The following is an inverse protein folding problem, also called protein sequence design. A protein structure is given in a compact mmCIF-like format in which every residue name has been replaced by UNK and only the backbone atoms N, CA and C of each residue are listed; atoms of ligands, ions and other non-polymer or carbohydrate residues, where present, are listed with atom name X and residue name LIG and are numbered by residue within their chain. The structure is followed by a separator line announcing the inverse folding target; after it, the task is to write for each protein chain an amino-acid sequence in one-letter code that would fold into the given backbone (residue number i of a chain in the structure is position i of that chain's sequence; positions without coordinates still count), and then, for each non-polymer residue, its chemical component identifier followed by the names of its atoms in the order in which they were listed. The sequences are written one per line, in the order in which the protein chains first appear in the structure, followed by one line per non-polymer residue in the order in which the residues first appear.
data_IF_024002965105
#
_entry.id   IF_024002965105
#
_cell.length_a   1.000
_cell.length_b   1.000
_cell.length_c   1.000
_cell.angle_alpha   90.00
_cell.angle_beta   90.00
_cell.angle_gamma   90.00
#
_symmetry.space_group_name_H-M   'P 1'
#
loop_
_entity.id
_entity.type
_entity.pdbx_description
1 polymer ?
#
# COMPACT_ATOMS: atom_id res chain seq x y z
N UNK A 1 15.46 -14.13 4.22
CA UNK A 1 14.73 -13.62 4.95
C UNK A 1 15.67 -12.03 5.41
N UNK A 2 14.70 -11.58 6.89
CA UNK A 2 15.52 -10.22 7.23
C UNK A 2 16.38 -10.71 8.60
N UNK A 3 17.63 -9.76 8.16
CA UNK A 3 18.92 -10.39 8.90
C UNK A 3 18.56 -9.92 10.67
N UNK A 4 17.47 -8.83 10.72
CA UNK A 4 17.25 -8.09 12.23
C UNK A 4 15.56 -8.08 12.45
N UNK A 5 15.18 -9.71 12.08
CA UNK A 5 13.46 -9.08 12.51
C UNK A 5 12.96 -8.72 13.47
N UNK A 6 11.94 -7.89 13.61
CA UNK A 6 11.12 -7.26 14.37
C UNK A 6 10.12 -8.66 15.43
N UNK A 7 10.31 -8.27 16.44
CA UNK A 7 9.29 -9.29 17.38
C UNK A 7 8.27 -8.53 17.84
N UNK A 8 7.09 -8.84 17.04
CA UNK A 8 5.68 -8.30 18.05
C UNK A 8 5.17 -8.81 19.29
N UNK A 9 4.46 -8.40 20.10
CA UNK A 9 4.06 -9.11 21.06
C UNK A 9 2.98 -10.23 20.41
N UNK A 10 2.71 -11.42 20.69
CA UNK A 10 2.03 -12.78 20.57
C UNK A 10 3.40 -13.52 19.40
N UNK A 11 4.56 -13.38 19.09
CA UNK A 11 5.45 -14.20 18.77
C UNK A 11 5.65 -14.02 16.93
N UNK A 12 4.77 -12.99 16.83
CA UNK A 12 4.71 -12.46 15.30
C UNK A 12 5.94 -11.87 14.46
N UNK A 13 6.63 -12.47 13.62
CA UNK A 13 7.81 -11.70 13.44
C UNK A 13 7.84 -10.89 11.69
N UNK A 14 8.31 -9.96 11.98
CA UNK A 14 8.22 -8.94 10.62
C UNK A 14 9.27 -8.15 10.26
N UNK A 15 9.46 -7.78 9.45
CA UNK A 15 10.46 -7.25 8.56
C UNK A 15 11.39 -6.18 9.35
N UNK A 16 12.53 -5.41 9.86
CA UNK A 16 12.69 -4.18 10.25
C UNK A 16 12.58 -2.65 9.25
N UNK A 17 12.47 -3.36 8.03
CA UNK A 17 12.47 -2.46 7.52
C UNK A 17 13.69 -1.36 7.23
N UNK A 18 14.67 -1.67 7.60
CA UNK A 18 15.84 -0.76 8.00
C UNK A 18 17.27 -1.77 7.41
N UNK A 19 17.04 -2.94 7.12
CA UNK A 19 18.58 -3.80 7.48
C UNK A 19 18.51 -3.90 5.67
N UNK A 20 19.45 -4.36 5.07
CA UNK A 20 19.99 -4.30 3.55
C UNK A 20 19.75 -5.60 2.91
N UNK A 21 18.67 -5.87 3.26
CA UNK A 21 17.99 -7.54 2.83
C UNK A 21 16.67 -6.80 2.82
N UNK A 22 16.32 -6.24 3.86
CA UNK A 22 14.49 -5.19 3.29
C UNK A 22 14.41 -4.18 2.63
N UNK A 23 16.02 -3.54 2.43
CA UNK A 23 16.09 -2.36 1.40
C UNK A 23 16.71 -2.68 0.31
N UNK A 24 17.20 -4.12 -0.05
CA UNK A 24 17.47 -4.89 -1.57
C UNK A 24 15.72 -5.10 -1.68
N UNK A 25 14.77 -6.06 -0.68
CA UNK A 25 13.28 -6.21 -1.27
C UNK A 25 12.85 -5.21 -1.72
N UNK A 26 12.89 -4.19 -1.56
CA UNK A 26 11.56 -2.73 -1.65
C UNK A 26 12.25 -2.53 -2.95
N UNK A 27 13.78 -2.19 -3.14
CA UNK A 27 14.19 -1.74 -5.08
C UNK A 27 13.53 -2.92 -5.58
N UNK A 28 14.01 -4.72 -5.38
CA UNK A 28 13.52 -5.35 -6.00
C UNK A 28 12.08 -5.62 -6.59
N UNK A 29 10.78 -5.07 -5.14
CA UNK A 29 9.69 -4.76 -5.47
C UNK A 29 9.66 -4.30 -6.72
N UNK A 30 9.97 -2.42 -6.91
CA UNK A 30 9.81 -1.53 -7.96
C UNK A 30 10.30 -1.99 -9.39
N UNK A 31 11.32 -2.82 -8.60
CA UNK A 31 12.37 -3.07 -10.61
C UNK A 31 11.65 -4.36 -11.05
N UNK A 32 11.12 -5.45 -10.67
CA UNK A 32 9.70 -6.00 -10.92
C UNK A 32 8.54 -5.75 -11.63
N UNK A 33 8.06 -4.68 -10.69
CA UNK A 33 7.11 -4.05 -11.63
C UNK A 33 6.68 -3.23 -12.63
N UNK A 34 8.29 -2.62 -12.61
CA UNK A 34 8.86 -1.45 -13.58
C UNK A 34 9.28 -2.60 -14.80
N UNK A 35 9.45 -3.84 -15.15
CA UNK A 35 9.87 -4.83 -15.84
C UNK A 35 8.75 -5.20 -16.03
N UNK A 36 7.42 -6.15 -15.36
CA UNK A 36 6.56 -6.40 -15.88
C UNK A 36 5.59 -5.33 -16.75
N UNK A 37 5.76 -3.57 -16.26
CA UNK A 37 5.16 -3.01 -16.76
C UNK A 37 5.79 -2.88 -18.72
N UNK A 38 6.82 -3.14 -18.33
CA UNK A 38 8.27 -3.07 -19.78
C UNK A 38 7.37 -4.21 -20.56
N UNK A 39 6.80 -4.91 -19.92
CA UNK A 39 6.78 -6.18 -20.87
C UNK A 39 5.29 -5.96 -21.99
N UNK A 40 4.40 -5.25 -21.38
CA UNK A 40 3.17 -5.18 -21.67
C UNK A 40 3.01 -3.87 -22.59
N UNK A 41 3.90 -2.75 -22.28
CA UNK A 41 4.39 -1.45 -23.36
C UNK A 41 4.49 -1.42 -24.73
N UNK A 42 3.77 -0.76 -25.73
CA UNK A 42 3.87 -0.68 -26.69
C UNK A 42 5.62 -0.69 -26.87
N UNK A 43 6.60 0.57 -25.89
CA UNK A 43 7.61 0.64 -26.06
C UNK A 43 7.88 1.34 -24.83
N UNK A 44 9.13 1.01 -24.02
CA UNK A 44 9.43 1.60 -22.94
C UNK A 44 10.95 2.29 -23.45
N UNK A 45 10.74 3.11 -22.69
CA UNK A 45 11.90 4.69 -22.48
C UNK A 45 12.66 4.90 -20.97
N UNK A 46 14.13 5.07 -20.63
CA UNK A 46 14.57 5.63 -19.41
C UNK A 46 15.02 7.16 -20.03
N UNK A 47 14.33 8.00 -19.32
CA UNK A 47 14.44 9.58 -19.55
C UNK A 47 14.51 10.34 -17.99
N UNK A 48 15.96 11.21 -18.78
CA UNK A 48 16.52 12.07 -17.92
C UNK A 48 16.14 13.39 -17.86
N UNK A 49 15.34 14.01 -17.11
CA UNK A 49 15.33 15.60 -17.46
C UNK A 49 16.13 16.32 -16.63
N UNK A 50 16.40 17.55 -17.15
CA UNK A 50 17.48 18.48 -16.39
C UNK A 50 16.99 19.82 -16.85
N UNK A 51 17.57 20.29 -15.49
CA UNK A 51 16.66 22.06 -15.64
C UNK A 51 17.98 22.63 -16.42
N UNK A 52 17.80 23.41 -17.56
CA UNK A 52 19.12 23.93 -18.35
C UNK A 52 19.29 25.04 -17.55
N UNK A 53 20.09 25.84 -18.39
CA UNK A 53 21.32 27.11 -18.27
C UNK A 53 21.40 27.56 -16.18
N UNK A 54 22.13 26.57 -15.84
CA UNK A 54 23.08 27.20 -14.94
C UNK A 54 22.62 27.64 -13.59
N UNK A 55 22.11 28.24 -13.67
CA UNK A 55 21.16 29.50 -12.50
C UNK A 55 19.42 28.87 -12.41
N UNK A 56 18.76 27.92 -13.28
CA UNK A 56 17.85 27.86 -13.32
C UNK A 56 17.30 27.45 -11.64
N UNK A 57 16.57 28.21 -11.57
CA UNK A 57 15.85 28.03 -9.40
C UNK A 57 15.06 26.85 -9.38
N UNK A 58 14.59 26.27 -10.28
CA UNK A 58 13.93 25.07 -10.10
C UNK A 58 15.32 23.86 -10.13
N UNK A 59 16.24 24.15 -10.38
CA UNK A 59 17.22 23.43 -10.50
C UNK A 59 18.35 23.17 -9.03
N UNK A 60 17.66 23.72 -8.04
CA UNK A 60 17.91 24.11 -6.31
C UNK A 60 17.09 23.18 -5.85
N UNK A 61 15.66 22.67 -5.88
CA UNK A 61 14.55 21.83 -5.60
C UNK A 61 13.71 20.89 -6.33
N UNK A 62 13.58 19.93 -5.79
CA UNK A 62 13.01 18.69 -6.33
C UNK A 62 11.43 18.80 -6.74
N UNK A 63 11.26 19.79 -7.69
CA UNK A 63 9.74 20.43 -8.38
C UNK A 63 8.82 19.88 -8.94
N UNK A 64 7.84 18.46 -8.43
CA UNK A 64 7.63 17.58 -9.11
C UNK A 64 6.42 17.83 -10.04
N UNK A 65 6.15 19.35 -9.58
CA UNK A 65 4.75 20.20 -10.96
C UNK A 65 4.95 20.08 -12.11
N UNK A 66 6.47 20.32 -12.07
CA UNK A 66 7.62 20.28 -13.42
C UNK A 66 7.66 19.56 -14.72
N UNK A 67 7.44 17.81 -13.50
CA UNK A 67 7.33 16.33 -14.47
C UNK A 67 5.70 16.47 -14.45
N UNK A 68 4.67 16.63 -13.38
CA UNK A 68 3.69 16.76 -13.87
C UNK A 68 3.02 17.25 -15.03
N UNK A 69 3.37 17.90 -15.89
CA UNK A 69 3.15 19.36 -16.41
C UNK A 69 3.72 18.68 -17.72
N UNK A 70 4.67 17.99 -17.39
CA UNK A 70 5.50 17.38 -18.62
C UNK A 70 4.71 16.25 -18.85
N UNK A 71 4.33 15.20 -17.91
CA UNK A 71 4.01 13.93 -18.51
C UNK A 71 2.20 14.25 -18.73
N UNK A 72 1.47 15.14 -18.83
CA UNK A 72 0.12 15.86 -19.32
C UNK A 72 0.19 16.60 -21.04
N UNK A 73 1.28 17.40 -21.21
CA UNK A 73 1.70 17.73 -22.19
C UNK A 73 1.44 16.24 -23.17
N UNK A 74 2.69 15.84 -22.56
CA UNK A 74 2.92 14.32 -23.59
C UNK A 74 1.57 13.52 -24.18
N UNK A 75 0.79 13.22 -22.70
CA UNK A 75 -0.36 12.71 -22.83
C UNK A 75 -1.36 13.46 -23.92
N UNK A 76 -1.51 15.27 -24.07
CA UNK A 76 -2.25 15.85 -24.35
C UNK A 76 -2.17 15.91 -26.40
N UNK A 77 -0.16 15.81 -26.62
CA UNK A 77 0.01 15.27 -27.27
C UNK A 77 -0.54 13.79 -28.31
N UNK A 78 -1.36 13.44 -27.55
CA UNK A 78 -1.38 11.82 -28.04
C UNK A 78 -0.40 10.54 -27.92
N UNK A 79 0.34 10.90 -27.24
CA UNK A 79 1.11 10.19 -26.26
C UNK A 79 0.62 9.13 -24.98
N UNK A 80 0.34 8.10 -25.17
CA UNK A 80 -0.63 7.77 -23.64
C UNK A 80 0.15 6.83 -22.54
N UNK A 81 0.58 6.93 -21.57
CA UNK A 81 1.72 6.49 -21.04
C UNK A 81 1.57 6.20 -19.54
N UNK A 82 2.16 5.42 -19.26
CA UNK A 82 2.38 5.34 -17.70
C UNK A 82 3.91 5.69 -17.33
N UNK A 83 4.44 5.78 -16.13
CA UNK A 83 5.49 6.02 -15.50
C UNK A 83 5.91 5.97 -14.08
N UNK A 84 7.13 6.02 -14.09
CA UNK A 84 7.99 5.81 -12.43
C UNK A 84 8.94 6.82 -13.09
N UNK A 85 8.56 7.90 -11.62
CA UNK A 85 9.53 9.06 -12.00
C UNK A 85 10.43 8.93 -10.25
N UNK A 86 11.74 9.25 -10.52
CA UNK A 86 12.38 9.38 -9.20
C UNK A 86 13.36 11.07 -9.78
N UNK A 87 12.97 12.06 -8.06
CA UNK A 87 14.04 12.96 -7.97
C UNK A 87 14.82 12.25 -7.51
N UNK A 88 16.14 12.95 -8.02
CA UNK A 88 17.50 13.05 -7.28
C UNK A 88 18.46 14.32 -7.51
N UNK A 89 19.23 14.30 -6.39
CA UNK A 89 20.41 15.39 -6.34
C UNK A 89 21.67 14.70 -6.79
N UNK A 90 22.22 15.85 -8.12
CA UNK A 90 23.45 15.35 -8.29
C UNK A 90 24.49 15.33 -7.46
N UNK A 91 25.47 14.53 -7.43
CA UNK A 91 26.71 14.38 -6.68
C UNK A 91 27.54 15.17 -6.09
N UNK A 92 27.78 15.93 -7.70
CA UNK A 92 28.82 17.34 -7.67
C UNK A 92 28.42 18.90 -7.33
N UNK A 93 27.44 19.04 -7.34
CA UNK A 93 26.75 20.01 -7.62
C UNK A 93 25.45 20.45 -6.80
N UNK A 94 24.27 19.43 -6.39
CA UNK A 94 23.27 19.76 -5.61
C UNK A 94 22.03 19.64 -6.51
N UNK A 95 22.36 19.66 -8.24
CA UNK A 95 21.13 20.08 -9.05
C UNK A 95 19.66 18.78 -9.12
N UNK A 96 19.07 19.19 -8.95
CA UNK A 96 18.34 18.53 -8.92
C UNK A 96 17.56 17.77 -10.51
N UNK A 97 17.58 16.87 -10.63
CA UNK A 97 17.49 15.76 -11.85
C UNK A 97 16.05 14.96 -11.19
N UNK A 98 14.98 14.68 -12.88
CA UNK A 98 14.80 13.45 -12.83
C UNK A 98 14.92 12.64 -13.86
N UNK A 99 14.66 11.23 -13.49
CA UNK A 99 14.96 9.89 -13.90
C UNK A 99 13.25 9.25 -13.76
N UNK A 100 12.94 9.12 -15.03
CA UNK A 100 12.05 8.83 -15.67
C UNK A 100 11.80 7.17 -16.42
N UNK A 101 11.03 6.13 -15.91
CA UNK A 101 10.71 4.98 -16.77
C UNK A 101 9.12 5.68 -17.65
N UNK A 102 9.22 5.99 -18.66
CA UNK A 102 7.84 5.64 -19.34
C UNK A 102 7.52 4.56 -20.04
N UNK A 103 6.50 4.39 -19.91
CA UNK A 103 6.21 2.89 -20.62
C UNK A 103 4.69 3.10 -21.51
N UNK A 104 4.93 3.34 -22.96
CA UNK A 104 3.99 3.91 -23.90
C UNK A 104 2.92 2.77 -24.31
N UNK A 105 1.90 3.38 -23.96
CA UNK A 105 0.77 2.35 -24.00
C UNK A 105 -0.27 2.16 -25.49
N UNK A 106 0.73 3.06 -26.44
CA UNK A 106 -0.16 3.18 -28.04
C UNK A 106 1.17 3.79 -29.03
N UNK A 107 0.96 5.27 -29.13
CA UNK A 107 2.05 5.92 -29.53
C UNK A 107 3.11 6.27 -28.94
N UNK A 108 4.06 6.46 -29.44
CA UNK A 108 5.31 6.55 -29.42
C UNK A 108 5.86 8.14 -29.76
N UNK A 109 6.71 8.93 -29.21
CA UNK A 109 7.08 10.03 -29.43
C UNK A 109 8.48 9.68 -30.30
N UNK A 110 8.32 10.24 -31.58
CA UNK A 110 9.61 10.10 -32.62
C UNK A 110 11.00 10.67 -32.13
N UNK A 111 11.58 10.43 -30.91
CA UNK A 111 12.95 10.97 -30.42
C UNK A 111 14.14 10.34 -31.11
N UNK A 112 14.98 11.23 -31.27
CA UNK A 112 16.87 10.57 -31.75
C UNK A 112 17.20 9.63 -29.31
N UNK A 113 17.28 8.87 -29.33
CA UNK A 113 17.81 8.46 -28.35
C UNK A 113 18.99 8.53 -28.11
N UNK A 114 19.84 8.32 -26.81
CA UNK A 114 21.15 8.78 -26.60
C UNK A 114 21.95 10.52 -27.05
N UNK A 115 20.91 11.12 -27.27
CA UNK A 115 21.41 12.27 -26.93
C UNK A 115 20.80 13.41 -26.38
N UNK A 116 21.31 14.70 -25.81
CA UNK A 116 20.65 15.58 -25.27
C UNK A 116 20.07 16.49 -25.95
N UNK A 117 18.24 16.80 -25.99
CA UNK A 117 17.66 17.58 -26.60
C UNK A 117 16.99 18.28 -25.74
N UNK A 118 15.99 19.61 -26.39
CA UNK A 118 15.58 20.84 -25.87
C UNK A 118 14.26 20.07 -26.40
N UNK A 119 13.70 19.27 -24.80
CA UNK A 119 12.30 18.57 -25.69
C UNK A 119 10.64 19.45 -25.55
N UNK A 120 10.54 19.14 -26.87
CA UNK A 120 8.79 20.20 -26.99
C UNK A 120 7.69 20.39 -25.49
N UNK A 121 7.99 19.08 -24.84
CA UNK A 121 7.22 19.25 -23.27
C UNK A 121 7.74 19.29 -22.09
N UNK A 122 8.70 19.52 -22.46
CA UNK A 122 9.98 19.80 -20.96
C UNK A 122 10.22 21.48 -21.79
N UNK A 123 9.85 22.68 -20.82
CA UNK A 123 10.12 23.67 -21.23
C UNK A 123 11.68 23.88 -20.31
N UNK A 124 11.98 23.24 -19.14
CA UNK A 124 12.35 23.49 -18.37
C UNK A 124 13.95 23.50 -18.37
N UNK A 125 14.33 23.04 -19.54
CA UNK A 125 15.83 22.55 -20.13
C UNK A 125 15.95 21.23 -21.03
N UNK A 126 16.98 20.04 -20.62
CA UNK A 126 17.64 19.64 -21.47
C UNK A 126 16.57 17.83 -20.94
N UNK A 127 16.35 17.29 -22.11
CA UNK A 127 15.93 15.29 -22.30
C UNK A 127 16.91 14.55 -22.50
N UNK A 128 17.11 13.46 -22.00
CA UNK A 128 18.21 12.70 -22.49
C UNK A 128 17.27 11.08 -22.41
N UNK A 129 16.34 10.49 -23.85
CA UNK A 129 16.39 9.73 -23.83
C UNK A 129 17.11 8.07 -23.85
N UNK A 130 16.99 6.94 -23.27
CA UNK A 130 17.63 5.93 -23.56
C UNK A 130 16.72 4.46 -23.69
N UNK A 131 16.87 3.05 -23.99
CA UNK A 131 16.13 2.20 -23.71
C UNK A 131 16.30 1.54 -22.46
N UNK A 132 15.79 1.35 -21.87
CA UNK A 132 15.29 0.67 -20.26
C UNK A 132 15.88 -0.51 -20.19
N UNK A 133 17.22 -0.77 -19.69
CA UNK A 133 17.51 -2.12 -19.65
C UNK A 133 17.62 -2.15 -18.01
N UNK A 134 17.26 -4.00 -17.52
CA UNK A 134 17.29 -4.18 -16.14
C UNK A 134 18.20 -3.31 -15.40
N UNK A 135 19.32 -3.20 -15.58
CA UNK A 135 20.38 -2.73 -15.00
C UNK A 135 20.14 -0.86 -14.78
N UNK A 136 19.51 -0.12 -15.80
CA UNK A 136 18.98 1.12 -16.22
C UNK A 136 17.87 1.30 -14.71
N UNK A 137 17.01 0.13 -14.66
CA UNK A 137 15.63 0.46 -13.51
C UNK A 137 15.81 0.13 -12.36
N UNK A 138 17.28 -1.13 -12.24
CA UNK A 138 17.43 -0.91 -10.94
C UNK A 138 18.21 0.26 -10.54
N UNK A 139 19.11 0.98 -11.40
CA UNK A 139 20.01 2.04 -11.28
C UNK A 139 19.02 3.08 -10.73
N UNK A 140 17.54 3.07 -11.26
CA UNK A 140 16.52 4.51 -11.11
C UNK A 140 16.21 3.92 -9.91
N UNK A 141 15.63 2.84 -9.34
CA UNK A 141 15.00 2.02 -8.29
C UNK A 141 15.95 2.43 -7.09
N UNK A 142 17.67 2.27 -7.34
CA UNK A 142 18.48 2.40 -6.15
C UNK A 142 18.29 3.88 -5.52
N UNK A 143 17.94 5.05 -6.10
CA UNK A 143 17.52 6.16 -6.10
C UNK A 143 16.30 6.53 -4.72
N UNK A 144 15.52 5.42 -4.65
CA UNK A 144 14.39 5.49 -3.57
C UNK A 144 15.15 5.34 -2.45
N UNK A 145 16.03 4.70 -2.36
CA UNK A 145 17.04 4.47 -0.58
C UNK A 145 18.01 5.74 -0.80
N UNK A 146 18.76 6.18 -1.44
CA UNK A 146 20.29 7.04 -1.36
C UNK A 146 19.91 8.03 0.00
N UNK A 147 18.75 8.53 0.48
CA UNK A 147 18.99 9.53 1.05
C UNK A 147 17.78 9.04 2.64
N UNK A 148 17.83 7.78 2.91
CA UNK A 148 16.85 6.94 3.55
C UNK A 148 18.14 7.30 5.67
N UNK A 149 17.75 7.76 6.02
CA UNK A 149 18.71 8.25 7.44
C UNK A 149 19.30 9.44 7.12
N UNK A 150 19.44 10.29 6.65
CA UNK A 150 20.03 11.67 6.61
C UNK A 150 18.78 13.04 7.12
N UNK A 151 18.88 13.81 7.93
CA UNK A 151 17.48 14.43 8.50
C UNK A 151 16.54 15.23 7.49
N UNK A 152 17.27 15.26 5.79
CA UNK A 152 16.63 15.70 4.93
C UNK A 152 16.28 14.53 3.90
N UNK A 153 15.45 14.06 3.91
CA UNK A 153 14.78 13.05 2.46
C UNK A 153 14.82 14.33 1.46
N UNK A 154 15.84 14.07 0.85
CA UNK A 154 16.05 14.51 -0.67
C UNK A 154 15.32 13.84 -1.37
N UNK A 155 15.42 12.27 -1.62
CA UNK A 155 14.86 12.12 -3.33
C UNK A 155 13.06 11.75 -3.08
N UNK A 156 12.51 12.02 -4.21
CA UNK A 156 11.51 11.99 -4.81
C UNK A 156 10.66 10.96 -5.53
N UNK A 157 9.97 9.77 -4.78
CA UNK A 157 9.37 8.96 -5.74
C UNK A 157 8.03 8.77 -6.16
N UNK A 158 7.69 9.11 -7.51
CA UNK A 158 6.16 9.11 -8.14
C UNK A 158 5.17 8.41 -9.47
N UNK A 159 4.88 7.57 -9.57
CA UNK A 159 4.54 6.55 -10.30
C UNK A 159 2.90 6.46 -10.58
N UNK A 160 2.78 6.26 -11.73
CA UNK A 160 0.97 5.62 -11.94
C UNK A 160 0.66 4.61 -11.09
N UNK A 161 -0.26 4.72 -11.08
CA UNK A 161 -1.10 4.13 -9.58
C UNK A 161 -2.44 3.10 -9.95
N UNK A 162 -3.05 3.85 -10.90
CA UNK A 162 -4.23 3.31 -11.61
C UNK A 162 -4.46 3.10 -13.36
N UNK A 163 -4.18 1.68 -13.52
CA UNK A 163 -3.66 0.54 -12.77
C UNK A 163 -2.56 0.27 -12.13
N UNK A 164 -2.18 -0.08 -11.06
CA UNK A 164 -0.87 -0.47 -10.59
C UNK A 164 0.12 -0.40 -11.85
N UNK A 165 1.95 0.11 -11.51
CA UNK A 165 2.35 -0.81 -12.61
C UNK A 165 2.54 -2.29 -12.85
N UNK A 166 2.61 -2.64 -13.82
CA UNK A 166 2.68 -4.13 -14.38
C UNK A 166 1.59 -5.19 -13.99
N UNK A 167 -0.03 -3.92 -13.60
CA UNK A 167 -1.11 -5.30 -14.07
C UNK A 167 -1.23 -5.93 -15.07
N UNK A 168 -0.75 -5.07 -16.07
CA UNK A 168 -1.43 -6.10 -17.41
C UNK A 168 -0.90 -7.19 -17.60
N UNK A 169 0.48 -6.69 -17.10
CA UNK A 169 1.46 -8.56 -17.48
C UNK A 169 0.89 -9.72 -16.75
N UNK A 170 0.79 -8.71 -15.29
CA UNK A 170 0.01 -9.90 -13.93
C UNK A 170 -0.91 -10.61 -14.73
N UNK A 171 -2.17 -9.79 -15.41
CA UNK A 171 -3.45 -10.73 -15.61
C UNK A 171 -2.77 -11.22 -16.74
N UNK A 172 -2.02 -11.25 -17.64
CA UNK A 172 -1.76 -12.03 -18.87
C UNK A 172 -0.80 -13.29 -18.24
N UNK A 173 -0.15 -13.15 -16.82
CA UNK A 173 0.48 -14.43 -16.26
C UNK A 173 -0.90 -15.30 -15.43
N UNK A 174 -1.55 -14.73 -15.28
CA UNK A 174 -2.68 -15.16 -14.39
C UNK A 174 -3.48 -16.62 -15.75
N UNK A 175 -3.91 -15.27 -16.20
CA UNK A 175 -4.44 -15.88 -18.21
C UNK A 175 -3.49 -17.61 -18.80
N UNK A 176 -2.38 -16.95 -18.46
CA UNK A 176 -1.26 -18.11 -18.46
C UNK A 176 -1.29 -19.29 -17.86
N UNK A 177 -1.35 -18.90 -16.66
CA UNK A 177 -1.73 -20.11 -15.70
C UNK A 177 -3.30 -20.72 -15.63
N UNK A 178 -4.05 -19.91 -16.23
CA UNK A 178 -5.20 -20.59 -16.28
C UNK A 178 -5.21 -21.90 -17.79
N UNK A 179 -4.43 -21.26 -18.59
CA UNK A 179 -4.64 -22.27 -20.20
C UNK A 179 -3.58 -23.11 -19.88
N UNK A 180 -2.79 -22.99 -19.18
CA UNK A 180 -1.70 -24.55 -18.51
C UNK A 180 -2.45 -25.58 -17.60
N UNK A 181 -4.00 -25.10 -16.82
CA UNK A 181 -4.41 -25.62 -16.18
C UNK A 181 -3.42 -26.09 -14.47
N UNK A 182 -3.09 -24.64 -14.51
CA UNK A 182 -2.28 -24.22 -13.30
C UNK A 182 -2.61 -23.27 -12.17
N UNK A 183 -2.73 -23.58 -10.72
CA UNK A 183 -2.63 -22.74 -10.16
C UNK A 183 -1.76 -21.94 -9.52
N UNK A 184 -1.57 -20.57 -8.78
CA UNK A 184 -0.20 -20.00 -8.35
C UNK A 184 -0.18 -20.59 -6.90
N UNK A 185 1.07 -21.27 -7.18
CA UNK A 185 1.08 -21.65 -5.52
C UNK A 185 2.27 -20.66 -4.47
N UNK A 186 2.73 -19.61 -5.04
CA UNK A 186 3.39 -18.68 -4.36
C UNK A 186 2.88 -17.65 -5.09
N UNK A 187 3.24 -15.86 -4.84
CA UNK A 187 2.90 -14.64 -4.95
C UNK A 187 4.55 -14.24 -5.81
N UNK A 188 6.00 -15.75 -5.95
CA UNK A 188 6.67 -15.14 -6.95
C UNK A 188 6.54 -15.19 -7.99
N UNK A 189 7.50 -14.37 -8.73
CA UNK A 189 7.34 -14.28 -10.46
C UNK A 189 9.05 -13.75 -10.48
N UNK A 190 9.06 -14.37 -11.93
CA UNK A 190 10.60 -13.88 -12.57
C UNK A 190 10.08 -13.85 -13.99
N UNK A 191 11.35 -13.66 -14.70
CA UNK A 191 11.72 -12.90 -16.29
C UNK A 191 12.97 -14.00 -16.85
N UNK A 192 13.06 -14.87 -17.44
CA UNK A 192 14.04 -15.32 -18.11
C UNK A 192 15.04 -14.94 -17.97
N UNK A 193 14.78 -13.85 -19.20
CA UNK A 193 15.94 -12.43 -19.62
C UNK A 193 16.20 -11.73 -18.28
N UNK A 194 16.41 -11.74 -17.03
CA UNK A 194 16.62 -11.14 -15.80
C UNK A 194 17.58 -11.89 -15.34
N UNK A 195 18.99 -11.70 -15.25
CA UNK A 195 19.68 -12.75 -14.24
C UNK A 195 20.84 -11.91 -13.66
N UNK A 196 21.11 -12.89 -12.44
CA UNK A 196 22.80 -12.30 -11.56
C UNK A 196 23.65 -13.62 -12.23
N UNK A 197 24.70 -13.02 -12.29
CA UNK A 197 26.06 -13.44 -12.19
C UNK A 197 26.31 -14.19 -10.73
N UNK A 198 26.66 -15.08 -10.19
CA UNK A 198 27.42 -16.10 -9.13
C UNK A 198 28.75 -15.34 -8.23
N UNK A 199 28.95 -15.94 -7.84
CA UNK A 199 30.92 -15.91 -7.52
C UNK A 199 31.75 -16.47 -8.22
N UNK A 200 30.48 -18.02 -8.62
CA UNK A 200 30.91 -19.26 -9.49
C UNK A 200 31.05 -18.87 -11.07
N UNK A 201 30.73 -18.03 -11.05
CA UNK A 201 30.67 -17.41 -12.66
C UNK A 201 29.57 -17.67 -13.46
N UNK A 202 28.42 -19.02 -12.82
CA UNK A 202 26.91 -19.38 -13.25
C UNK A 202 26.09 -17.44 -12.96
N UNK A 203 24.93 -18.10 -14.09
CA UNK A 203 23.81 -17.22 -14.06
C UNK A 203 22.63 -17.76 -13.35
N UNK A 204 21.54 -17.20 -12.40
CA UNK A 204 20.62 -17.23 -11.96
C UNK A 204 19.74 -16.60 -12.29
N UNK A 205 18.27 -17.08 -12.54
CA UNK A 205 17.44 -15.84 -12.46
C UNK A 205 16.89 -14.88 -11.28
N UNK A 206 16.33 -14.06 -11.62
CA UNK A 206 16.17 -13.33 -10.43
C UNK A 206 14.68 -13.27 -9.63
N UNK A 207 14.60 -13.24 -8.62
CA UNK A 207 12.99 -14.15 -8.64
C UNK A 207 12.63 -12.53 -7.45
N UNK A 208 11.12 -12.26 -8.19
CA UNK A 208 10.75 -11.15 -7.59
C UNK A 208 9.47 -11.64 -6.62
N UNK A 209 8.59 -10.82 -5.46
CA UNK A 209 7.40 -11.21 -5.09
C UNK A 209 6.44 -9.68 -5.47
N UNK A 210 5.04 -9.90 -5.72
CA UNK A 210 4.10 -9.56 -5.97
C UNK A 210 3.83 -9.27 -4.68
N UNK A 211 3.15 -8.14 -4.13
CA UNK A 211 2.45 -7.52 -3.16
C UNK A 211 1.27 -6.84 -2.96
N UNK A 212 1.11 -6.66 -1.76
CA UNK A 212 -0.05 -5.43 -1.70
C UNK A 212 -1.48 -5.64 -2.79
N UNK A 213 -1.85 -4.69 -3.40
CA UNK A 213 -2.77 -4.51 -4.96
C UNK A 213 -2.43 -4.70 -5.91
N UNK A 214 -1.47 -5.13 -6.27
CA UNK A 214 -0.78 -5.85 -7.59
C UNK A 214 -1.14 -7.52 -7.01
N UNK A 215 -1.18 -7.93 -5.94
CA UNK A 215 -1.27 -9.25 -5.83
C UNK A 215 -2.66 -9.69 -5.48
N UNK A 216 -3.51 -9.10 -4.97
CA UNK A 216 -4.75 -9.22 -5.09
C UNK A 216 -5.28 -9.26 -6.33
N UNK A 217 -4.69 -8.10 -7.07
CA UNK A 217 -5.73 -8.24 -8.77
C UNK A 217 -5.22 -9.18 -9.64
N UNK A 218 -4.08 -9.94 -8.98
CA UNK A 218 -3.37 -11.11 -9.90
C UNK A 218 -4.52 -12.69 -9.50
N UNK A 219 -4.71 -12.04 -8.33
CA UNK A 219 -5.35 -13.48 -7.68
C UNK A 219 -6.85 -13.46 -8.07
N UNK A 220 -6.89 -12.21 -7.81
CA UNK A 220 -8.74 -11.71 -8.42
C UNK A 220 -9.00 -12.40 -9.95
N UNK A 221 -8.02 -11.97 -11.12
CA UNK A 221 -8.18 -12.26 -12.32
C UNK A 221 -7.89 -13.76 -12.61
N UNK A 222 -6.74 -13.85 -11.71
CA UNK A 222 -6.59 -15.77 -12.05
C UNK A 222 -8.11 -16.32 -11.59
N UNK A 223 -9.07 -16.32 -10.33
CA UNK A 223 -9.98 -16.60 -10.30
C UNK A 223 -10.66 -16.58 -11.33
N UNK A 224 -11.50 -15.19 -11.50
CA UNK A 224 -12.31 -14.44 -12.86
C UNK A 224 -12.00 -15.20 -14.28
N UNK A 225 -10.96 -15.69 -14.41
CA UNK A 225 -10.38 -16.18 -16.07
C UNK A 225 -10.97 -17.53 -15.66
N UNK A 226 -10.15 -18.17 -14.57
CA UNK A 226 -10.12 -20.04 -14.21
C UNK A 226 -11.83 -20.04 -14.58
N UNK A 227 -12.72 -19.47 -13.66
CA UNK A 227 -14.68 -19.62 -13.54
C UNK A 227 -14.80 -19.39 -15.49
N UNK A 228 -14.06 -18.22 -16.26
CA UNK A 228 -14.64 -17.94 -17.40
C UNK A 228 -14.41 -19.25 -18.25
N UNK A 229 -13.30 -20.22 -18.16
CA UNK A 229 -12.87 -20.98 -19.25
C UNK A 229 -12.82 -22.16 -18.67
N UNK A 230 -12.85 -22.71 -17.66
CA UNK A 230 -13.37 -24.11 -16.88
C UNK A 230 -14.88 -24.00 -15.95
N UNK A 231 -15.56 -22.84 -15.84
CA UNK A 231 -16.79 -23.03 -14.94
C UNK A 231 -17.01 -23.82 -13.65
N UNK A 232 -17.89 -24.81 -13.44
CA UNK A 232 -17.66 -25.69 -12.34
C UNK A 232 -16.58 -26.11 -11.37
N UNK A 233 -15.29 -26.22 -12.59
CA UNK A 233 -14.09 -27.59 -12.34
C UNK A 233 -13.53 -26.13 -11.19
N UNK A 234 -13.26 -26.94 -10.23
CA UNK A 234 -12.57 -27.47 -9.48
C UNK A 234 -10.49 -26.04 -9.56
N UNK A 235 -9.91 -25.37 -9.45
CA UNK A 235 -8.73 -25.35 -9.71
C UNK A 235 -7.77 -26.36 -8.74
N UNK A 236 -6.70 -26.56 -9.29
CA UNK A 236 -5.65 -26.89 -8.48
C UNK A 236 -5.48 -26.63 -7.21
N UNK A 237 -5.67 -27.41 -6.03
CA UNK A 237 -5.35 -27.19 -4.74
C UNK A 237 -4.17 -26.07 -4.49
N UNK A 238 -3.93 -24.85 -4.32
CA UNK A 238 -3.52 -23.95 -3.80
C UNK A 238 -3.80 -23.05 -2.45
N UNK A 239 -2.57 -23.57 -1.53
CA UNK A 239 -2.42 -22.52 -0.52
C UNK A 239 -3.08 -20.78 -0.62
N UNK A 240 -2.28 -20.57 -1.59
CA UNK A 240 -2.15 -19.11 -1.58
C UNK A 240 -3.58 -18.81 -2.07
N UNK A 241 -4.64 -19.46 -2.63
CA UNK A 241 -5.70 -19.28 -3.68
C UNK A 241 -7.02 -19.54 -2.03
N UNK A 242 -7.07 -20.62 -1.84
CA UNK A 242 -7.17 -21.09 -0.23
C UNK A 242 -7.13 -19.97 0.88
N UNK A 243 -6.11 -19.44 1.12
CA UNK A 243 -5.84 -18.58 2.04
C UNK A 243 -6.42 -16.83 1.77
N UNK A 244 -6.04 -16.85 0.54
CA UNK A 244 -6.72 -15.66 -0.59
C UNK A 244 -8.41 -15.31 -0.29
N UNK A 245 -8.89 -16.21 -0.90
CA UNK A 245 -10.32 -16.67 -0.33
C UNK A 245 -11.05 -17.26 0.60
N UNK A 246 -10.49 -17.19 1.87
CA UNK A 246 -10.75 -17.55 3.32
C UNK A 246 -11.40 -15.69 3.87
N UNK A 247 -12.73 -15.71 3.73
CA UNK A 247 -13.09 -14.19 4.26
C UNK A 247 -12.64 -14.21 5.89
N UNK A 248 -12.42 -15.76 6.17
CA UNK A 248 -12.43 -15.63 7.94
C UNK A 248 -11.00 -15.73 8.14
N UNK A 249 -9.84 -16.16 7.54
CA UNK A 249 -9.09 -15.62 7.35
C UNK A 249 -8.06 -14.30 7.39
N UNK A 250 -8.81 -13.52 6.34
CA UNK A 250 -8.49 -12.38 6.23
C UNK A 250 -8.91 -11.02 7.08
N UNK A 251 -10.14 -11.27 7.66
CA UNK A 251 -10.75 -10.60 8.77
C UNK A 251 -9.71 -11.09 10.21
N UNK A 252 -9.88 -12.68 10.51
CA UNK A 252 -8.98 -12.99 11.26
C UNK A 252 -7.40 -11.89 11.67
N UNK A 253 -7.07 -11.81 10.42
CA UNK A 253 -5.45 -11.53 10.41
C UNK A 253 -5.87 -9.44 10.77
N UNK A 254 -6.67 -9.18 10.47
CA UNK A 254 -7.16 -7.77 10.22
C UNK A 254 -7.92 -7.35 11.71
N UNK A 255 -8.07 -8.36 12.25
CA UNK A 255 -8.65 -8.13 14.11
C UNK A 255 -7.48 -8.59 14.67
N UNK A 256 -6.55 -9.53 14.09
CA UNK A 256 -5.21 -9.81 15.21
C UNK A 256 -4.63 -8.40 15.37
N UNK A 257 -3.86 -7.77 13.72
CA UNK A 257 -3.26 -6.48 13.23
C UNK A 257 -3.84 -5.88 14.01
N UNK A 258 -5.44 -5.41 14.48
CA UNK A 258 -5.88 -4.50 15.12
C UNK A 258 -5.54 -4.54 17.15
N UNK A 259 -5.68 -6.24 17.31
CA UNK A 259 -5.04 -5.94 18.68
C UNK A 259 -4.01 -5.70 18.85
N UNK A 260 -2.96 -6.39 18.00
CA UNK A 260 -1.03 -5.83 18.47
C UNK A 260 -1.36 -4.31 18.16
N UNK A 261 -2.33 -3.54 17.73
CA UNK A 261 -1.96 -2.07 17.96
C UNK A 261 -2.71 -1.25 19.21
N UNK A 262 -3.24 -2.14 20.05
CA UNK A 262 -3.93 -1.69 21.23
C UNK A 262 -3.08 -1.57 22.24
N UNK A 263 -3.42 -0.04 22.94
CA UNK A 263 -2.23 0.33 23.67
C UNK A 263 -2.46 -0.45 25.48
N UNK A 264 -0.99 -0.77 25.97
CA UNK A 264 -0.74 -1.48 27.06
C UNK A 264 -1.45 -1.27 28.09
N UNK A 265 -1.87 -0.12 28.42
CA UNK A 265 -2.84 0.50 29.57
C UNK A 265 -3.80 0.59 29.83
N UNK A 266 -4.50 -0.63 28.98
CA UNK A 266 -6.32 -0.88 28.91
C UNK A 266 -6.98 -0.59 30.42
N UNK A 267 -7.91 0.26 30.25
CA UNK A 267 -8.73 0.20 31.54
C UNK A 267 -9.71 -1.18 31.54
N UNK A 268 -10.00 -0.90 32.53
CA UNK A 268 -10.45 -2.36 33.35
C UNK A 268 -12.36 -3.12 32.30
N UNK A 269 -12.73 -2.01 31.76
CA UNK A 269 -14.06 -2.00 30.92
C UNK A 269 -13.38 -2.12 29.39
N UNK A 270 -12.33 -1.61 29.01
CA UNK A 270 -12.02 -2.04 27.67
C UNK A 270 -11.10 -3.43 27.71
N UNK A 271 -10.40 -3.78 29.16
CA UNK A 271 -10.15 -5.40 28.83
C UNK A 271 -11.48 -6.16 28.82
N UNK A 272 -12.35 -6.03 29.48
CA UNK A 272 -13.71 -6.84 29.27
C UNK A 272 -14.35 -6.71 27.72
N UNK A 273 -14.40 -5.83 27.26
CA UNK A 273 -14.62 -5.40 25.59
C UNK A 273 -14.01 -6.49 24.63
N UNK A 274 -12.73 -6.45 24.97
CA UNK A 274 -11.07 -7.33 24.39
C UNK A 274 -11.29 -8.72 24.86
N UNK A 275 -11.86 -9.02 25.81
CA UNK A 275 -11.64 -10.52 26.13
C UNK A 275 -13.19 -11.08 25.63
N UNK A 276 -13.96 -10.51 25.33
CA UNK A 276 -15.21 -10.76 25.05
C UNK A 276 -15.33 -10.90 23.17
N UNK A 277 -14.59 -10.23 22.75
CA UNK A 277 -13.93 -9.90 21.18
C UNK A 277 -13.24 -11.13 21.36
N UNK A 278 -11.84 -11.47 21.98
CA UNK A 278 -11.11 -12.31 21.65
C UNK A 278 -12.09 -13.79 21.85
N UNK A 279 -12.75 -14.42 22.90
CA UNK A 279 -13.72 -15.33 22.96
C UNK A 279 -14.79 -15.88 22.28
N UNK A 280 -15.11 -14.56 21.39
CA UNK A 280 -15.89 -14.94 19.70
C UNK A 280 -15.08 -14.82 19.00
N UNK A 281 -13.74 -14.58 18.84
CA UNK A 281 -12.99 -15.00 17.52
C UNK A 281 -12.51 -16.28 17.92
N UNK A 282 -12.49 -16.94 19.09
CA UNK A 282 -12.14 -18.48 19.70
C UNK A 282 -13.35 -19.13 18.79
N UNK A 283 -14.84 -18.85 19.07
CA UNK A 283 -15.68 -18.86 19.06
C UNK A 283 -16.25 -19.38 17.14
N UNK A 284 -15.19 -18.25 17.12
CA UNK A 284 -15.17 -18.21 15.26
C UNK A 284 -14.30 -19.32 14.53
N UNK A 285 -13.14 -19.90 15.29
CA UNK A 285 -11.98 -20.27 14.81
C UNK A 285 -12.29 -22.01 15.34
N UNK A 286 -13.26 -22.03 16.54
CA UNK A 286 -13.49 -23.61 16.84
C UNK A 286 -14.32 -24.23 15.44
N UNK A 287 -13.51 -25.20 14.39
CA UNK A 287 -14.54 -25.73 13.23
C UNK A 287 -15.93 -25.83 13.35
N UNK A 288 -17.01 -24.32 12.53
CA UNK A 288 -18.27 -25.13 12.26
C UNK A 288 -18.51 -25.97 11.44
N UNK A 289 -17.91 -27.34 11.85
CA UNK A 289 -18.25 -28.65 10.96
C UNK A 289 -19.84 -29.01 11.09
N UNK A 290 -20.67 -27.63 12.47
CA UNK A 290 -22.23 -28.29 12.62
C UNK A 290 -22.90 -27.00 12.75
N UNK A 291 -22.63 -25.91 11.86
CA UNK A 291 -23.92 -24.84 11.11
C UNK A 291 -24.69 -25.65 10.30
N UNK A 292 -25.69 -26.23 10.55
CA UNK A 292 -26.88 -26.81 9.45
C UNK A 292 -27.07 -25.61 8.86
N UNK A 293 -26.71 -25.58 7.42
CA UNK A 293 -27.10 -25.28 6.88
C UNK A 293 -28.63 -25.44 5.93
N UNK A 294 -29.30 -24.42 5.88
CA UNK A 294 -30.86 -24.78 6.16
C UNK A 294 -30.53 -25.82 4.79
N UNK A 295 -31.68 -26.81 5.16
CA UNK A 295 -31.65 -27.44 3.89
C UNK A 295 -31.77 -27.30 2.09
N UNK A 296 -30.18 -27.05 1.83
CA UNK A 296 -30.20 -26.39 0.54
C UNK A 296 -30.44 -27.64 -0.08
N UNK A 297 -30.78 -27.41 -1.61
CA UNK A 297 -31.31 -29.03 -2.52
C UNK A 297 -30.19 -29.48 -2.84
N UNK A 298 -28.99 -29.73 -2.57
CA UNK A 298 -27.56 -30.20 -2.66
C UNK A 298 -27.49 -31.57 -2.15
N UNK A 299 -27.96 -32.45 -2.71
CA UNK A 299 -27.32 -33.97 -2.44
C UNK A 299 -25.96 -34.02 -2.53
N UNK A 300 -25.63 -35.57 -2.22
CA UNK A 300 -24.23 -36.07 -2.22
C UNK A 300 -23.29 -35.90 -3.69
N UNK A 301 -22.77 -34.55 -3.83
CA UNK A 301 -21.37 -34.28 -4.81
C UNK A 301 -21.81 -32.81 -5.30
N UNK A 302 -20.64 -32.34 -4.70
CA UNK A 302 -19.39 -31.25 -5.03
C UNK A 302 -19.79 -29.99 -3.85
N UNK A 303 -18.37 -29.50 -3.56
CA UNK A 303 -17.97 -28.72 -2.44
C UNK A 303 -17.75 -27.71 -3.12
N UNK A 304 -17.76 -26.60 -4.65
CA UNK A 304 -17.15 -25.94 -5.16
C UNK A 304 -18.38 -25.67 -6.26
N UNK A 305 -19.91 -25.62 -6.37
CA UNK A 305 -21.10 -25.43 -7.19
C UNK A 305 -20.55 -23.89 -7.21
N UNK A 306 -21.07 -23.62 -8.69
CA UNK A 306 -20.74 -21.98 -9.50
C UNK A 306 -20.67 -20.99 -8.72
N UNK A 307 -20.40 -20.00 -7.81
CA UNK A 307 -19.94 -19.00 -7.44
C UNK A 307 -20.64 -18.20 -8.46
N UNK A 308 -21.77 -18.12 -8.43
CA UNK A 308 -22.51 -17.31 -9.51
C UNK A 308 -22.40 -15.48 -8.59
N UNK A 309 -22.36 -14.62 -9.48
CA UNK A 309 -22.46 -13.35 -9.13
C UNK A 309 -23.46 -12.70 -8.01
N UNK A 310 -24.28 -12.86 -8.18
CA UNK A 310 -25.19 -13.37 -7.30
C UNK A 310 -25.00 -14.15 -5.51
N UNK A 311 -24.04 -15.52 -5.94
CA UNK A 311 -24.08 -16.11 -4.33
C UNK A 311 -22.93 -15.38 -4.15
N UNK A 312 -21.59 -14.51 -4.91
CA UNK A 312 -20.67 -13.98 -4.37
C UNK A 312 -21.34 -12.76 -4.00
N UNK A 313 -22.24 -11.54 -4.37
CA UNK A 313 -22.97 -10.67 -3.75
C UNK A 313 -23.94 -11.35 -2.77
N UNK A 314 -24.07 -12.14 -2.48
CA UNK A 314 -24.53 -12.32 -1.19
C UNK A 314 -23.54 -12.81 -0.24
N UNK A 315 -22.95 -13.33 -0.51
CA UNK A 315 -21.54 -13.71 0.87
C UNK A 315 -20.94 -12.70 1.09
N UNK A 316 -20.85 -11.71 0.25
CA UNK A 316 -20.01 -10.31 0.35
C UNK A 316 -20.86 -9.56 1.30
N UNK A 317 -21.98 -9.40 0.45
CA UNK A 317 -23.45 -8.79 1.58
C UNK A 317 -23.58 -8.94 2.84
N UNK A 318 -23.83 -10.42 2.92
CA UNK A 318 -24.66 -10.46 3.92
C UNK A 318 -23.21 -10.64 5.69
N UNK A 319 -21.58 -10.83 4.96
CA UNK A 319 -20.88 -10.64 5.82
C UNK A 319 -20.34 -9.43 5.78
N UNK A 320 -20.53 -8.92 4.70
CA UNK A 320 -20.22 -6.97 4.92
C UNK A 320 -21.27 -6.53 5.48
N UNK A 321 -22.49 -6.57 5.72
CA UNK A 321 -23.50 -6.59 6.96
C UNK A 321 -22.99 -6.78 8.28
N UNK A 322 -22.89 -7.86 8.76
CA UNK A 322 -22.46 -7.89 10.20
C UNK A 322 -21.15 -7.31 9.87
N UNK A 323 -19.81 -7.65 9.35
CA UNK A 323 -19.02 -6.88 9.49
C UNK A 323 -18.84 -5.37 9.85
N UNK A 324 -19.31 -4.62 9.08
CA UNK A 324 -19.92 -3.35 9.01
C UNK A 324 -20.19 -2.85 10.05
N UNK A 325 -21.38 -3.13 10.32
CA UNK A 325 -22.06 -3.36 12.40
C UNK A 325 -20.71 -2.87 13.41
N UNK A 326 -20.13 -4.34 13.19
CA UNK A 326 -18.86 -4.76 13.77
C UNK A 326 -17.96 -3.50 13.64
N UNK A 327 -17.35 -3.42 12.96
CA UNK A 327 -16.41 -2.02 12.65
C UNK A 327 -16.82 -1.34 13.27
N UNK A 328 -17.95 -0.65 12.85
CA UNK A 328 -18.84 0.46 13.13
C UNK A 328 -19.40 0.40 14.73
N UNK A 329 -19.19 -0.54 15.84
CA UNK A 329 -19.23 -0.73 16.75
C UNK A 329 -17.64 -0.38 17.44
N UNK A 330 -16.58 -0.87 16.92
CA UNK A 330 -15.48 -0.73 17.53
C UNK A 330 -14.95 0.60 17.08
N UNK A 331 -14.90 1.26 15.64
CA UNK A 331 -14.95 2.98 15.86
C UNK A 331 -15.70 3.71 16.86
N UNK A 332 -16.95 3.13 16.94
CA UNK A 332 -17.32 4.06 18.28
C UNK A 332 -16.84 3.57 19.20
N UNK A 333 -16.55 2.43 20.03
CA UNK A 333 -15.55 2.50 21.36
C UNK A 333 -14.49 3.30 20.81
N UNK A 334 -13.89 3.53 20.21
CA UNK A 334 -12.55 4.37 19.95
C UNK A 334 -12.56 5.69 20.18
N UNK A 335 -13.92 6.27 19.31
CA UNK A 335 -14.37 7.71 19.38
C UNK A 335 -14.56 7.88 20.79
N UNK A 336 -15.31 6.63 21.62
CA UNK A 336 -15.46 7.34 22.94
C UNK A 336 -14.16 7.01 23.99
N UNK A 337 -13.51 6.56 23.43
CA UNK A 337 -12.35 6.26 24.61
C UNK A 337 -11.36 7.37 24.56
N UNK A 338 -11.21 8.05 23.32
CA UNK A 338 -10.36 9.17 22.48
C UNK A 338 -11.16 10.70 23.35
N UNK A 339 -12.46 10.82 23.43
CA UNK A 339 -13.09 11.34 24.13
C UNK A 339 -13.19 11.55 25.44
N UNK A 340 -13.38 10.65 26.30
CA UNK A 340 -13.04 9.97 27.83
C UNK A 340 -11.06 10.61 28.03
N UNK A 341 -10.16 9.75 27.64
CA UNK A 341 -9.06 10.27 27.60
C UNK A 341 -8.78 12.04 27.43
N UNK A 342 -9.38 12.65 26.42
CA UNK A 342 -9.17 14.38 26.01
C UNK A 342 -9.93 15.11 26.99
N UNK A 343 -10.84 14.36 27.77
CA UNK A 343 -11.57 14.92 29.18
C UNK A 343 -10.67 14.43 30.15
N UNK A 344 -10.09 13.46 30.70
CA UNK A 344 -9.37 13.10 31.45
C UNK A 344 -8.08 14.23 31.54
N UNK A 345 -7.54 14.50 30.30
CA UNK A 345 -6.05 15.02 30.47
C UNK A 345 -6.79 16.79 30.29
N UNK A 346 -7.86 16.87 30.02
CA UNK A 346 -8.02 18.61 30.29
C UNK A 346 -8.16 18.83 31.32
N UNK A 347 -8.87 17.83 32.15
CA UNK A 347 -9.11 18.00 33.96
C UNK A 347 -8.01 18.05 34.74
N UNK A 348 -7.25 17.16 34.38
CA UNK A 348 -5.64 17.19 34.69
C UNK A 348 -5.04 18.71 34.95
N UNK A 349 -4.71 18.76 33.19
CA UNK A 349 -4.28 20.26 32.85
C UNK A 349 -4.82 21.20 33.82
N UNK A 350 -6.25 21.57 34.03
CA UNK A 350 -7.11 22.34 34.68
C UNK A 350 -6.76 22.22 36.41
N UNK A 351 -6.34 21.25 36.84
CA UNK A 351 -5.81 20.99 38.08
C UNK A 351 -4.36 21.78 38.60
N UNK A 352 -3.69 21.61 37.80
CA UNK A 352 -2.41 22.16 37.36
C UNK A 352 -2.41 23.32 37.40
N UNK A 353 -3.33 24.26 36.53
CA UNK A 353 -3.76 25.48 36.59
C UNK A 353 -4.00 26.39 37.77
N UNK A 354 -4.93 25.26 38.34
CA UNK A 354 -5.63 25.69 39.55
C UNK A 354 -4.84 25.99 40.63
N UNK A 355 -3.52 25.05 40.50
CA UNK A 355 -3.04 24.67 41.59
C UNK A 355 -1.52 26.25 41.44
N UNK A 356 -1.35 26.19 40.00
CA UNK A 356 -0.85 27.12 39.55
C UNK A 356 -0.98 28.85 40.43
N UNK A 357 -2.58 28.80 40.27
CA UNK A 357 -3.40 30.13 40.71
C UNK A 357 -3.47 30.01 41.82
N UNK A 358 -3.07 29.15 42.72
CA UNK A 358 -3.90 29.31 44.03
C UNK A 358 -4.93 29.56 44.14
N UNK A 359 -5.91 28.53 43.40
CA UNK A 359 -7.14 29.08 43.25
C UNK A 359 -7.90 27.94 43.52
N UNK A 360 -8.59 28.09 44.63
CA UNK A 360 -9.31 26.64 44.80
C UNK A 360 -10.53 26.09 44.87
N UNK A 361 -10.80 26.37 43.43
CA UNK A 361 -12.59 25.64 43.02
C UNK A 361 -12.43 24.60 42.59
N UNK A 362 -12.53 23.62 43.31
CA UNK A 362 -13.22 21.99 43.82
C UNK A 362 -14.19 21.78 43.21
N UNK A 363 -14.35 20.89 41.91
CA UNK A 363 -15.08 20.89 40.47
C UNK A 363 -16.38 20.10 40.79
N UNK A 364 -16.46 19.60 42.62
CA UNK A 364 -17.59 18.78 42.40
C UNK A 364 -19.23 18.97 42.47
N UNK A 365 -19.54 20.44 41.86
CA UNK A 365 -20.75 21.04 41.91
C UNK A 365 -21.23 21.39 40.72
N UNK A 366 -20.30 20.85 39.23
CA UNK A 366 -21.38 21.44 38.36
C UNK A 366 -22.84 20.13 37.32
N UNK A 367 -23.35 20.64 37.61
CA UNK A 367 -24.73 19.73 37.24
C UNK A 367 -25.02 19.52 35.62
N UNK A 368 -23.95 20.08 34.84
CA UNK A 368 -23.53 20.00 33.44
C UNK A 368 -22.33 18.94 33.04
N UNK A 369 -22.35 18.81 31.73
CA UNK A 369 -20.76 17.41 31.61
C UNK A 369 -19.65 19.15 31.79
N UNK A 370 -18.68 18.59 32.55
CA UNK A 370 -17.38 19.50 32.64
C UNK A 370 -16.76 20.23 31.37
N UNK A 371 -16.67 19.73 29.67
CA UNK A 371 -16.43 20.02 28.54
C UNK A 371 -17.57 20.98 28.04
N UNK A 372 -18.77 21.01 28.45
CA UNK A 372 -20.00 21.99 28.31
C UNK A 372 -19.51 23.48 29.06
N UNK A 373 -18.67 22.75 30.36
CA UNK A 373 -18.74 24.19 31.71
C UNK A 373 -17.62 25.18 31.08
N UNK A 374 -16.17 24.33 30.55
CA UNK A 374 -14.87 25.09 29.89
C UNK A 374 -14.87 25.82 28.92
N UNK A 375 -16.18 25.55 27.73
CA UNK A 375 -16.12 26.14 26.99
C UNK A 375 -17.41 27.31 27.40
N UNK A 376 -18.01 27.35 28.14
CA UNK A 376 -18.68 28.52 28.39
C UNK A 376 -18.18 29.42 29.45
N UNK A 377 -16.71 28.63 30.15
CA UNK A 377 -16.08 29.65 31.14
C UNK A 377 -14.81 30.55 29.83
N UNK A 378 -14.29 29.57 29.29
CA UNK A 378 -13.37 30.30 28.04
C UNK A 378 -13.79 31.34 27.24
N UNK A 379 -15.11 31.30 26.59
CA UNK A 379 -16.40 32.25 26.05
C UNK A 379 -16.53 33.36 26.62
N UNK A 380 -16.71 33.50 28.06
CA UNK A 380 -17.14 34.42 29.06
C UNK A 380 -15.42 35.10 28.98
N UNK A 381 -14.50 34.18 29.28
CA UNK A 381 -12.72 35.04 29.87
C UNK A 381 -12.46 35.49 28.76
N UNK A 382 -12.50 35.05 27.76
CA UNK A 382 -12.13 35.44 25.86
C UNK A 382 -13.06 36.92 26.09
N UNK A 383 -14.17 37.08 26.40
CA UNK A 383 -14.80 38.06 25.98
C UNK A 383 -14.75 39.02 27.02
N UNK A 384 -14.28 39.15 28.35
CA UNK A 384 -13.51 39.70 29.47
C UNK A 384 -12.31 40.31 29.09
N UNK A 385 -11.27 39.76 28.33
CA UNK A 385 -9.90 39.91 28.05
C UNK A 385 -10.20 40.63 26.53
N UNK A 386 -11.27 40.62 25.77
CA UNK A 386 -11.53 41.28 24.67
C UNK A 386 -10.51 40.93 23.57
N UNK A 387 -10.61 39.30 23.19
CA UNK A 387 -10.19 38.56 22.41
C UNK A 387 -11.21 37.48 21.58
#
# INVERSE_FOLDING_TARGET
MCIAPLHLAGGVMTSCHECWQCRERAINDWVGRNIAESKTAVAAHAITLTYGNGDHPSAAILTYSDVQKYLKKLRFAGYPLKYFAIGEYGSTKGRAHWHLMIYWQDRVPPHELRKNFMETHWEHGFSFWDKPSHAAIRYNCKYIQKDIGKDERQGLVRMSKKPPLGTAYFQQLAEQNVEAGLSPKSLEYSFPEVTRRKPDGSEETIVFMLKDRPAELYLDHFIESWIQKHGDQPWPKSELIDDYLDPIAKERKRIEAWFAALPPNLNPAQRLDVDRYRKRLDELGQDQTGFDLPDLPYGPTNPYGVITDETRKRYAFNAKQELDEDVQRVEAFFRRYDEQERERHLTARWHEYCQEQNDDHNPKSFEQPFSQWLQGWADRDFKKRGI
#
